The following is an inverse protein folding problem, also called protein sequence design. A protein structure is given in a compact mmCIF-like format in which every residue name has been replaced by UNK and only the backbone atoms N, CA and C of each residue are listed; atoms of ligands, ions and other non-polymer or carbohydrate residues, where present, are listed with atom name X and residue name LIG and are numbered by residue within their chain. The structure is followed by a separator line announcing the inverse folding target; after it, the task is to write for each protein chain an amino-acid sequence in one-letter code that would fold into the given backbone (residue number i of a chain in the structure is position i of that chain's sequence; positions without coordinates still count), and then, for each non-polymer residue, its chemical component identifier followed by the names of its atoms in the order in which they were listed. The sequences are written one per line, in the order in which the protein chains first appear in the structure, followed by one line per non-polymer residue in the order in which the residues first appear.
data_IF_708191383392
#
_entry.id   IF_708191383392
#
_cell.length_a   1.000
_cell.length_b   1.000
_cell.length_c   1.000
_cell.angle_alpha   90.00
_cell.angle_beta   90.00
_cell.angle_gamma   90.00
#
_symmetry.space_group_name_H-M   'P 1'
#
loop_
_entity.id
_entity.type
_entity.pdbx_description
1 polymer ?
#
# COMPACT_ATOMS: atom_id res chain seq x y z
N UNK A 1 -5.73 -8.23 -10.29
CA UNK A 1 -6.66 -9.39 -9.34
C UNK A 1 -6.90 -10.58 -10.18
N UNK A 2 -6.45 -10.44 -11.50
CA UNK A 2 -6.25 -11.66 -12.47
C UNK A 2 -5.43 -13.04 -11.85
N UNK A 3 -4.37 -12.49 -11.21
CA UNK A 3 -3.46 -13.51 -10.71
C UNK A 3 -3.49 -14.64 -9.44
N UNK A 4 -4.87 -13.86 -9.08
CA UNK A 4 -5.22 -14.93 -7.45
C UNK A 4 -6.20 -16.41 -8.62
N UNK A 5 -6.72 -16.16 -9.50
CA UNK A 5 -7.81 -16.45 -10.38
C UNK A 5 -6.66 -17.62 -11.14
N UNK A 6 -5.59 -17.01 -11.83
CA UNK A 6 -4.02 -17.66 -12.59
C UNK A 6 -3.83 -18.60 -11.44
N UNK A 7 -3.37 -18.61 -9.85
CA UNK A 7 -2.90 -19.32 -9.19
C UNK A 7 -3.79 -20.22 -8.97
N UNK A 8 -4.98 -20.36 -8.98
CA UNK A 8 -6.14 -20.92 -8.89
C UNK A 8 -6.04 -22.10 -9.98
N UNK A 9 -5.50 -21.77 -11.02
CA UNK A 9 -5.83 -22.41 -11.92
C UNK A 9 -4.09 -23.44 -12.38
N UNK A 10 -3.25 -23.09 -11.75
CA UNK A 10 -1.86 -23.86 -11.11
C UNK A 10 -2.37 -25.20 -10.45
N UNK A 11 -2.67 -24.60 -9.20
CA UNK A 11 -3.36 -25.56 -8.15
C UNK A 11 -4.19 -26.59 -8.79
N UNK A 12 -5.25 -26.27 -9.52
CA UNK A 12 -6.10 -27.36 -9.82
C UNK A 12 -5.08 -28.45 -11.19
N UNK A 13 -4.69 -27.99 -11.90
CA UNK A 13 -3.70 -28.49 -12.73
C UNK A 13 -3.19 -29.49 -12.01
N UNK A 14 -1.93 -29.07 -11.33
CA UNK A 14 -0.97 -29.59 -10.40
C UNK A 14 -1.71 -30.81 -9.67
N UNK A 15 -3.30 -30.81 -8.99
CA UNK A 15 -3.81 -31.60 -8.38
C UNK A 15 -3.97 -32.71 -9.13
N UNK A 16 -4.68 -32.26 -10.56
CA UNK A 16 -5.16 -33.31 -11.56
C UNK A 16 -4.25 -33.89 -12.25
N UNK A 17 -3.04 -33.12 -12.29
CA UNK A 17 -1.87 -34.09 -12.86
C UNK A 17 -1.54 -35.28 -11.76
N UNK A 18 -1.27 -35.04 -10.18
CA UNK A 18 -1.43 -36.05 -9.52
C UNK A 18 -2.25 -37.11 -9.36
N UNK A 19 -3.63 -37.08 -9.75
CA UNK A 19 -5.00 -37.87 -9.76
C UNK A 19 -5.48 -37.80 -8.59
N UNK A 20 -5.42 -36.14 -8.13
CA UNK A 20 -6.43 -35.92 -6.66
C UNK A 20 -7.70 -35.50 -7.04
N UNK A 21 -8.39 -36.54 -7.23
CA UNK A 21 -9.71 -35.98 -8.66
C UNK A 21 -10.82 -35.55 -7.00
N UNK A 22 -10.88 -36.32 -5.76
CA UNK A 22 -11.52 -36.00 -5.23
C UNK A 22 -11.45 -34.78 -4.17
N UNK A 23 -10.14 -34.19 -4.51
CA UNK A 23 -9.61 -32.89 -3.69
C UNK A 23 -9.71 -31.77 -4.65
N UNK A 24 -9.61 -32.13 -6.23
CA UNK A 24 -9.94 -31.20 -7.21
C UNK A 24 -11.56 -30.70 -7.14
N UNK A 25 -12.56 -31.56 -6.92
CA UNK A 25 -14.06 -31.52 -6.51
C UNK A 25 -13.96 -30.48 -5.65
N UNK A 26 -13.56 -30.60 -4.24
CA UNK A 26 -13.44 -30.07 -3.00
C UNK A 26 -12.79 -28.33 -3.81
N UNK A 27 -11.73 -28.66 -3.88
CA UNK A 27 -11.34 -26.92 -4.25
C UNK A 27 -12.19 -26.23 -4.82
N UNK A 28 -12.98 -27.01 -6.37
CA UNK A 28 -13.68 -25.99 -6.90
C UNK A 28 -15.05 -26.03 -6.13
N UNK A 29 -15.74 -26.84 -5.16
CA UNK A 29 -16.93 -26.08 -4.55
C UNK A 29 -16.56 -25.62 -3.54
N UNK A 30 -15.41 -25.24 -3.06
CA UNK A 30 -15.04 -24.18 -2.07
C UNK A 30 -15.02 -22.71 -3.12
N UNK A 31 -13.83 -22.80 -4.11
CA UNK A 31 -14.04 -21.33 -4.79
C UNK A 31 -15.65 -20.75 -5.27
N UNK A 32 -16.30 -21.98 -5.52
CA UNK A 32 -17.72 -21.39 -6.10
C UNK A 32 -18.71 -21.08 -4.51
N UNK A 33 -18.07 -21.77 -3.59
CA UNK A 33 -19.00 -21.19 -1.98
C UNK A 33 -18.15 -19.87 -1.59
N UNK A 34 -16.85 -19.45 -2.18
CA UNK A 34 -15.85 -18.21 -1.70
C UNK A 34 -17.04 -17.25 -1.65
N UNK A 35 -16.77 -16.71 0.44
CA UNK A 35 -17.54 -15.41 0.59
C UNK A 35 -16.55 -14.27 -0.16
N UNK A 36 -15.43 -14.33 0.42
CA UNK A 36 -13.97 -13.59 -0.63
C UNK A 36 -13.73 -13.37 -1.24
N UNK A 37 -15.05 -13.80 -2.77
CA UNK A 37 -14.66 -13.51 -4.08
C UNK A 37 -13.19 -13.69 -4.52
N UNK A 38 -12.58 -14.40 -3.86
CA UNK A 38 -11.07 -13.91 -3.99
C UNK A 38 -10.36 -12.57 -4.13
N UNK A 39 -10.80 -11.91 -3.16
CA UNK A 39 -10.54 -10.67 -3.22
C UNK A 39 -10.60 -9.89 -4.22
N UNK A 40 -11.45 -10.18 -4.61
CA UNK A 40 -11.74 -8.95 -5.95
C UNK A 40 -12.94 -8.16 -5.42
N UNK A 41 -12.35 -6.82 -5.51
CA UNK A 41 -13.02 -5.73 -5.59
C UNK A 41 -14.44 -5.69 -5.90
N UNK A 42 -14.10 -5.72 -7.25
CA UNK A 42 -15.44 -5.54 -7.78
C UNK A 42 -16.30 -6.77 -7.44
N UNK A 43 -16.33 -7.93 -7.59
CA UNK A 43 -17.14 -8.75 -7.14
C UNK A 43 -17.97 -8.19 -5.48
N UNK A 44 -16.77 -7.56 -4.58
CA UNK A 44 -17.58 -7.73 -3.08
C UNK A 44 -18.66 -6.61 -2.97
N UNK A 45 -18.06 -5.35 -4.09
CA UNK A 45 -19.00 -4.17 -4.35
C UNK A 45 -20.45 -4.50 -5.31
N UNK A 46 -20.26 -6.08 -5.74
CA UNK A 46 -21.43 -5.98 -6.40
C UNK A 46 -22.33 -7.04 -5.39
N UNK A 47 -21.66 -7.80 -4.59
CA UNK A 47 -22.56 -8.48 -3.38
C UNK A 47 -23.19 -7.61 -2.51
N UNK A 48 -22.55 -6.23 -2.38
CA UNK A 48 -22.70 -5.44 -1.19
C UNK A 48 -24.11 -4.89 -1.86
N UNK A 49 -24.20 -4.50 -2.95
CA UNK A 49 -25.00 -3.18 -3.91
C UNK A 49 -26.21 -4.51 -4.22
N UNK A 50 -25.78 -6.00 -4.12
CA UNK A 50 -27.27 -6.99 -4.16
C UNK A 50 -27.98 -7.07 -2.83
N UNK A 51 -27.72 -7.09 -1.79
CA UNK A 51 -27.86 -7.22 -0.61
C UNK A 51 -28.61 -5.69 -0.52
N UNK A 52 -27.83 -4.27 -0.48
CA UNK A 52 -28.47 -2.90 -0.66
C UNK A 52 -30.22 -3.12 -1.58
N UNK A 53 -30.13 -3.51 -2.83
CA UNK A 53 -30.83 -3.54 -3.74
C UNK A 53 -32.30 -4.30 -3.53
N UNK A 54 -31.66 -5.21 -2.60
CA UNK A 54 -32.59 -6.49 -2.31
C UNK A 54 -33.61 -6.25 -1.15
N UNK A 55 -32.91 -4.99 -0.28
CA UNK A 55 -33.22 -5.12 0.99
C UNK A 55 -32.65 -6.15 1.49
N UNK A 56 -32.12 -6.52 1.73
CA UNK A 56 -31.59 -7.86 2.79
C UNK A 56 -30.57 -6.96 3.84
N UNK A 57 -30.81 -6.25 4.99
CA UNK A 57 -30.07 -5.95 5.60
C UNK A 57 -29.40 -7.42 6.54
N UNK A 58 -29.62 -8.26 6.75
CA UNK A 58 -28.95 -9.23 7.54
C UNK A 58 -27.96 -9.69 7.13
N UNK A 59 -28.05 -10.23 5.85
CA UNK A 59 -27.29 -10.87 4.68
C UNK A 59 -26.10 -9.63 4.52
N UNK A 60 -26.19 -8.27 4.39
CA UNK A 60 -25.45 -7.01 4.25
C UNK A 60 -24.28 -7.36 5.87
N UNK A 61 -25.13 -6.96 6.86
CA UNK A 61 -24.35 -7.05 8.20
C UNK A 61 -23.73 -8.06 8.10
N UNK A 62 -24.14 -9.31 8.05
CA UNK A 62 -23.68 -10.45 8.49
C UNK A 62 -22.32 -10.35 7.29
N UNK A 63 -22.21 -10.25 6.03
CA UNK A 63 -21.15 -9.45 4.81
C UNK A 63 -20.15 -8.52 5.61
N UNK A 64 -20.37 -7.92 5.88
CA UNK A 64 -19.78 -6.20 6.33
C UNK A 64 -19.05 -7.04 7.71
N UNK A 65 -19.64 -7.47 8.45
CA UNK A 65 -18.53 -8.29 9.58
C UNK A 65 -17.61 -9.50 9.30
N UNK A 66 -18.27 -9.76 7.92
CA UNK A 66 -17.13 -10.81 8.00
C UNK A 66 -15.92 -10.31 6.96
N UNK A 67 -15.62 -9.01 6.26
CA UNK A 67 -14.52 -8.14 6.04
C UNK A 67 -14.40 -7.61 7.09
N UNK A 68 -14.90 -7.35 8.06
CA UNK A 68 -14.65 -6.68 9.61
C UNK A 68 -13.58 -7.40 9.86
N UNK A 69 -13.99 -8.54 10.57
CA UNK A 69 -13.24 -9.66 10.97
C UNK A 69 -11.91 -10.72 9.99
N UNK A 70 -12.13 -10.15 9.12
CA UNK A 70 -11.14 -11.02 8.17
C UNK A 70 -9.92 -10.02 8.26
N UNK A 71 -10.38 -9.07 7.45
CA UNK A 71 -9.50 -7.77 7.24
C UNK A 71 -9.75 -6.42 7.89
N UNK A 72 -10.46 -5.42 7.91
CA UNK A 72 -10.63 -4.23 8.98
C UNK A 72 -10.50 -3.78 10.21
N UNK A 73 -10.56 -5.37 10.86
CA UNK A 73 -9.83 -5.58 12.57
C UNK A 73 -8.70 -4.84 12.26
N UNK A 74 -8.21 -5.67 11.36
CA UNK A 74 -5.99 -5.78 10.82
C UNK A 74 -5.75 -4.80 10.92
N UNK A 75 -6.28 -3.36 10.17
CA UNK A 75 -5.90 -2.35 9.81
C UNK A 75 -5.48 -1.44 11.02
N UNK A 76 -4.48 -0.27 10.93
CA UNK A 76 -4.44 0.57 11.52
C UNK A 76 -5.16 1.02 12.24
N UNK A 77 -4.60 1.85 13.34
CA UNK A 77 -6.28 2.60 14.20
C UNK A 77 -6.47 3.16 13.53
N UNK A 78 -5.64 4.39 13.00
CA UNK A 78 -6.03 5.72 12.32
C UNK A 78 -6.70 5.60 11.25
N UNK A 79 -6.81 4.30 10.83
CA UNK A 79 -8.03 3.81 9.02
C UNK A 79 -9.05 3.39 10.05
N UNK A 80 -9.73 3.54 11.08
CA UNK A 80 -10.89 2.57 11.49
C UNK A 80 -11.95 3.94 11.54
N UNK A 81 -11.85 4.98 11.17
CA UNK A 81 -12.84 6.26 11.26
C UNK A 81 -13.21 5.93 9.89
N UNK A 82 -12.33 5.97 9.15
CA UNK A 82 -12.89 5.51 7.33
C UNK A 82 -13.45 4.63 6.92
N UNK A 83 -12.79 3.67 7.93
CA UNK A 83 -13.92 2.12 7.62
C UNK A 83 -15.41 2.39 8.35
N UNK A 84 -15.56 2.89 9.42
CA UNK A 84 -16.84 3.39 9.90
C UNK A 84 -17.57 4.06 8.96
N UNK A 85 -16.92 5.30 8.81
CA UNK A 85 -17.73 6.60 7.76
C UNK A 85 -18.28 5.97 6.54
N UNK A 86 -17.31 5.03 5.77
CA UNK A 86 -17.50 4.19 4.38
C UNK A 86 -18.79 2.96 4.71
N UNK A 87 -18.90 2.39 5.90
CA UNK A 87 -20.14 1.69 6.52
C UNK A 87 -21.36 2.86 6.90
N UNK A 88 -20.85 3.78 7.84
CA UNK A 88 -22.34 4.51 7.60
C UNK A 88 -22.82 5.22 6.05
N UNK A 89 -22.06 5.28 5.14
CA UNK A 89 -22.63 5.45 3.84
C UNK A 89 -23.33 4.69 3.02
N UNK A 90 -22.76 3.59 3.49
CA UNK A 90 -24.17 2.18 3.06
C UNK A 90 -25.47 2.10 3.81
N UNK A 91 -25.24 1.88 4.91
CA UNK A 91 -26.19 2.03 5.58
C UNK A 91 -27.31 3.70 4.82
N UNK A 92 -26.77 4.58 4.66
CA UNK A 92 -27.51 5.75 4.39
C UNK A 92 -27.92 5.50 2.82
N UNK A 93 -26.92 4.74 2.17
CA UNK A 93 -27.16 4.65 0.52
C UNK A 93 -28.21 3.09 0.78
N UNK A 94 -27.84 2.34 1.65
CA UNK A 94 -29.68 1.11 1.92
C UNK A 94 -30.53 2.22 1.93
N UNK A 95 -30.79 3.07 2.58
CA UNK A 95 -32.12 3.62 3.12
C UNK A 95 -32.36 4.93 1.83
N UNK A 96 -31.55 5.23 1.56
CA UNK A 96 -31.74 6.27 -0.45
C UNK A 96 -32.65 5.00 -1.17
N UNK A 97 -32.33 3.72 -1.31
CA UNK A 97 -32.31 2.90 -2.18
C UNK A 97 -33.97 2.08 -1.78
N UNK A 98 -33.86 2.09 -0.66
CA UNK A 98 -34.85 2.00 0.34
C UNK A 98 -36.22 2.85 0.04
N UNK A 99 -36.17 3.77 0.19
CA UNK A 99 -36.82 5.11 -0.49
C UNK A 99 -37.24 5.12 -1.54
N UNK A 100 -36.63 4.91 -2.25
CA UNK A 100 -36.49 5.20 -3.68
C UNK A 100 -37.79 3.79 -4.56
N UNK A 101 -38.18 2.45 -3.40
CA UNK A 101 -38.60 1.73 -3.45
C UNK A 101 -40.43 2.36 -3.67
N UNK A 102 -40.82 1.58 -5.01
CA UNK A 102 -42.50 2.10 -5.30
C UNK A 102 -43.65 1.57 -4.24
N UNK A 103 -44.21 2.04 -4.00
CA UNK A 103 -45.84 1.77 -3.05
C UNK A 103 -45.16 1.62 -1.59
N UNK A 104 -46.43 0.75 -1.30
CA UNK A 104 -46.00 0.61 0.34
C UNK A 104 -44.73 0.36 0.99
N UNK A 105 -44.78 -0.53 0.22
CA UNK A 105 -43.04 -1.77 0.41
C UNK A 105 -42.06 -0.87 1.04
N UNK A 106 -42.39 1.00 0.79
CA UNK A 106 -41.16 1.51 1.29
C UNK A 106 -41.05 1.85 2.31
N UNK A 107 -42.22 2.20 3.12
CA UNK A 107 -42.10 2.43 4.44
C UNK A 107 -41.58 0.88 5.15
N UNK A 108 -42.17 0.32 4.49
CA UNK A 108 -41.85 -1.34 5.89
C UNK A 108 -40.33 -1.26 5.70
N UNK A 109 -39.54 -1.99 4.38
CA UNK A 109 -38.37 -1.27 4.25
C UNK A 109 -37.12 -0.57 5.11
N UNK A 110 -38.03 1.11 5.21
CA UNK A 110 -37.67 1.65 6.05
C UNK A 110 -37.56 1.79 7.50
N UNK A 111 -39.14 1.00 7.80
CA UNK A 111 -38.99 0.99 9.02
C UNK A 111 -38.27 0.04 9.91
N UNK A 112 -38.25 -1.48 8.95
CA UNK A 112 -37.48 -2.48 9.26
C UNK A 112 -35.56 -2.40 9.60
N UNK A 113 -35.41 -1.39 8.76
CA UNK A 113 -34.49 -1.08 9.00
C UNK A 113 -33.94 -0.41 10.35
N UNK A 114 -35.00 0.81 10.92
CA UNK A 114 -34.53 1.18 12.03
C UNK A 114 -34.84 0.27 13.12
N UNK A 115 -35.93 -0.53 12.93
CA UNK A 115 -36.23 -1.11 13.97
C UNK A 115 -35.09 -2.28 14.41
N UNK A 116 -34.50 -2.79 13.42
CA UNK A 116 -33.03 -3.81 13.43
C UNK A 116 -31.77 -2.74 14.00
N UNK A 117 -31.52 -1.45 13.19
CA UNK A 117 -30.51 -0.71 13.53
C UNK A 117 -30.40 0.41 14.49
N UNK A 118 -31.91 0.93 15.23
CA UNK A 118 -32.15 1.64 16.32
C UNK A 118 -30.60 1.78 17.51
N UNK A 119 -30.67 0.19 17.63
CA UNK A 119 -29.42 0.42 18.96
C UNK A 119 -28.25 0.37 18.80
N UNK A 120 -27.75 0.31 17.54
CA UNK A 120 -26.66 0.68 17.15
C UNK A 120 -25.99 2.30 16.99
N UNK A 121 -27.05 2.90 16.34
CA UNK A 121 -27.25 4.23 15.61
C UNK A 121 -27.70 5.22 16.80
N UNK A 122 -28.50 4.83 17.75
CA UNK A 122 -28.98 5.58 18.69
C UNK A 122 -27.55 6.17 19.48
N UNK A 123 -27.46 7.81 19.69
CA UNK A 123 -26.70 8.50 19.90
C UNK A 123 -25.35 8.72 19.07
N UNK A 124 -25.66 8.35 18.06
CA UNK A 124 -24.64 8.94 16.70
C UNK A 124 -25.06 10.24 16.10
N UNK A 125 -24.49 11.36 16.53
CA UNK A 125 -24.94 12.59 15.66
C UNK A 125 -25.46 12.61 14.68
N UNK A 126 -24.49 12.07 13.51
CA UNK A 126 -24.84 11.99 12.20
C UNK A 126 -25.97 11.32 11.45
N UNK A 127 -26.65 10.78 12.64
CA UNK A 127 -28.20 9.82 12.39
C UNK A 127 -29.18 10.64 12.75
N UNK A 128 -29.26 11.44 13.54
CA UNK A 128 -30.16 12.32 14.15
C UNK A 128 -30.99 12.66 13.30
N UNK A 129 -30.83 12.99 12.06
CA UNK A 129 -31.83 13.83 11.28
C UNK A 129 -32.59 12.35 10.40
N UNK A 130 -32.06 11.65 10.18
CA UNK A 130 -31.95 10.30 9.38
C UNK A 130 -33.12 9.76 9.82
N UNK A 131 -33.54 9.37 11.53
CA UNK A 131 -34.59 9.01 12.12
C UNK A 131 -35.90 9.42 11.45
N UNK A 132 -35.68 10.75 10.70
CA UNK A 132 -37.14 11.77 9.97
C UNK A 132 -37.19 11.00 9.15
N UNK A 133 -36.67 10.48 8.24
CA UNK A 133 -36.80 9.49 6.76
C UNK A 133 -38.20 9.31 6.51
N UNK A 134 -38.47 8.32 7.62
CA UNK A 134 -39.99 7.62 7.21
C UNK A 134 -40.75 7.87 7.07
N UNK A 135 -41.00 9.73 7.61
CA UNK A 135 -41.94 10.83 8.28
C UNK A 135 -42.03 11.79 6.50
N UNK A 136 -41.13 11.59 5.83
CA UNK A 136 -40.39 12.49 4.80
C UNK A 136 -41.65 12.31 3.66
N UNK A 137 -42.21 12.36 2.91
CA UNK A 137 -43.27 12.40 1.81
C UNK A 137 -42.25 11.85 0.47
N UNK A 138 -41.58 13.01 0.27
CA UNK A 138 -40.63 13.25 -0.65
C UNK A 138 -39.33 13.23 0.21
N UNK A 139 -38.49 12.68 0.33
CA UNK A 139 -37.02 12.78 0.64
C UNK A 139 -36.14 13.91 -0.15
N UNK A 140 -35.86 13.58 -1.40
CA UNK A 140 -35.45 13.96 -2.73
C UNK A 140 -35.39 15.23 -3.07
N UNK A 141 -36.83 15.76 -2.72
CA UNK A 141 -37.00 17.41 -2.65
C UNK A 141 -36.77 17.73 -0.57
N UNK A 142 -36.17 16.96 0.04
CA UNK A 142 -35.72 17.86 1.42
C UNK A 142 -34.61 18.35 1.48
N UNK A 143 -34.41 19.20 1.53
CA UNK A 143 -32.74 20.26 1.80
C UNK A 143 -31.69 18.91 2.47
N UNK A 144 -32.17 18.39 3.58
CA UNK A 144 -31.44 17.36 4.55
C UNK A 144 -31.12 16.16 3.47
N UNK A 145 -31.98 15.78 2.56
CA UNK A 145 -31.71 14.99 1.89
C UNK A 145 -31.47 14.20 0.68
N UNK A 146 -31.41 15.69 -0.25
CA UNK A 146 -31.48 15.75 -1.41
C UNK A 146 -30.75 15.23 -2.42
N UNK A 147 -29.10 15.75 -1.70
CA UNK A 147 -28.00 15.39 -1.85
C UNK A 147 -27.69 13.86 -2.02
N UNK A 148 -28.18 12.83 -0.90
CA UNK A 148 -28.24 11.67 -0.79
C UNK A 148 -28.89 10.82 -2.10
N UNK A 149 -29.86 11.42 -2.38
CA UNK A 149 -30.63 11.52 -3.57
C UNK A 149 -29.86 11.22 -5.20
N UNK A 150 -29.13 11.60 -5.13
CA UNK A 150 -28.09 12.02 -6.12
C UNK A 150 -27.06 11.18 -6.93
N UNK A 151 -27.39 10.57 -8.21
CA UNK A 151 -26.29 9.61 -8.82
C UNK A 151 -25.11 9.67 -8.36
N UNK A 152 -24.63 11.47 -8.35
CA UNK A 152 -23.37 11.84 -7.80
C UNK A 152 -22.66 11.07 -6.61
N UNK A 153 -23.50 11.28 -5.59
CA UNK A 153 -23.40 11.26 -4.20
C UNK A 153 -23.30 9.72 -4.38
N UNK A 154 -24.28 8.85 -4.73
CA UNK A 154 -24.08 7.32 -5.00
C UNK A 154 -23.23 7.05 -5.43
N UNK A 155 -22.45 7.46 -6.82
CA UNK A 155 -21.06 6.51 -7.09
C UNK A 155 -19.92 7.38 -6.07
N UNK A 156 -19.80 8.20 -5.66
CA UNK A 156 -18.88 8.85 -4.79
C UNK A 156 -18.91 7.46 -3.50
N UNK A 157 -19.69 6.88 -3.10
CA UNK A 157 -19.75 5.75 -1.92
C UNK A 157 -19.11 4.66 -2.46
N UNK A 158 -19.20 4.60 -3.60
CA UNK A 158 -19.14 3.00 -4.16
C UNK A 158 -17.65 3.20 -4.90
N UNK A 159 -17.38 4.33 -5.20
CA UNK A 159 -15.88 4.45 -5.43
C UNK A 159 -14.80 4.65 -3.95
N UNK A 160 -15.34 5.09 -2.96
CA UNK A 160 -14.65 5.53 -2.02
C UNK A 160 -14.50 3.77 -1.47
N UNK A 161 -15.97 3.17 -1.52
CA UNK A 161 -15.50 1.56 -1.03
C UNK A 161 -14.70 0.74 -1.97
N UNK A 162 -14.77 1.04 -3.29
CA UNK A 162 -13.72 0.45 -3.66
C UNK A 162 -12.12 0.47 -3.81
N UNK A 163 -12.06 1.84 -3.79
CA UNK A 163 -10.33 2.67 -3.13
C UNK A 163 -10.33 1.62 -2.27
N UNK A 164 -11.04 1.69 -0.78
CA UNK A 164 -10.99 1.44 0.77
C UNK A 164 -10.43 0.01 0.01
N UNK A 165 -11.39 -1.15 -0.35
CA UNK A 165 -10.97 -2.23 -0.29
C UNK A 165 -9.75 -2.53 -1.37
N UNK A 166 -9.51 -1.63 -2.37
CA UNK A 166 -8.50 -2.49 -2.81
C UNK A 166 -7.04 -1.74 -2.61
N UNK A 167 -7.34 -0.82 -2.05
CA UNK A 167 -5.71 -0.11 -0.81
C UNK A 167 -5.54 -1.50 0.14
N UNK A 168 -6.80 -1.73 0.88
CA UNK A 168 -6.41 -2.86 1.87
C UNK A 168 -6.07 -3.77 1.40
N UNK A 169 -6.55 -4.62 0.21
CA UNK A 169 -6.36 -6.04 -0.51
C UNK A 169 -4.28 -6.19 -1.04
N UNK A 170 -4.11 -4.45 -1.35
CA UNK A 170 -2.99 -4.79 -2.14
C UNK A 170 -2.08 -4.77 -0.69
N UNK A 171 -2.12 -4.34 0.60
CA UNK A 171 -1.23 -4.46 1.51
C UNK A 171 -1.04 -5.64 2.60
N UNK A 172 -2.31 -6.79 1.67
CA UNK A 172 -2.88 -7.65 2.52
C UNK A 172 -1.06 -8.49 2.26
N UNK A 173 -0.66 -9.41 3.22
CA UNK A 173 0.18 -10.29 3.06
C UNK A 173 -0.07 -11.59 2.16
N UNK A 174 0.41 -11.82 1.09
CA UNK A 174 0.11 -12.94 -0.20
C UNK A 174 0.87 -14.02 0.34
N UNK A 175 0.28 -15.18 -0.29
CA UNK A 175 1.04 -16.69 0.13
C UNK A 175 2.66 -16.45 -1.01
N UNK A 176 3.08 -17.09 -0.46
CA UNK A 176 4.43 -17.14 -1.36
C UNK A 176 3.79 -17.86 -2.91
N UNK A 177 3.03 -18.95 -3.17
CA UNK A 177 2.81 -19.02 -4.06
C UNK A 177 2.33 -17.95 -5.19
N UNK A 178 2.18 -17.13 -4.84
CA UNK A 178 1.23 -15.86 -5.77
C UNK A 178 2.45 -14.92 -6.07
N UNK A 179 3.93 -15.12 -5.36
CA UNK A 179 4.74 -14.52 -5.86
C UNK A 179 5.75 -15.25 -7.08
N UNK A 180 5.66 -16.34 -7.09
CA UNK A 180 6.52 -17.24 -7.49
C UNK A 180 7.09 -16.34 -9.22
N UNK A 181 5.89 -16.28 -10.04
CA UNK A 181 6.19 -15.46 -11.12
C UNK A 181 7.27 -14.52 -11.29
N UNK A 182 6.70 -13.80 -10.43
CA UNK A 182 7.74 -12.16 -10.32
C UNK A 182 9.42 -12.24 -9.35
N UNK A 183 8.83 -13.24 -8.81
CA UNK A 183 10.24 -13.71 -8.39
C UNK A 183 10.98 -14.13 -9.14
N UNK A 184 10.91 -15.04 -9.69
CA UNK A 184 11.40 -15.76 -10.92
C UNK A 184 11.53 -14.78 -12.06
N UNK A 185 11.01 -14.03 -12.34
CA UNK A 185 11.38 -13.14 -13.28
C UNK A 185 11.91 -12.14 -13.34
N UNK A 186 12.54 -11.48 -11.46
CA UNK A 186 13.17 -10.95 -10.80
C UNK A 186 14.54 -11.13 -10.64
N UNK A 187 14.97 -12.85 -10.41
CA UNK A 187 15.91 -13.31 -10.37
C UNK A 187 16.75 -13.33 -11.94
N UNK A 188 15.87 -13.64 -12.64
CA UNK A 188 16.25 -13.61 -14.21
C UNK A 188 16.72 -12.71 -14.67
N UNK A 189 16.10 -11.42 -14.22
CA UNK A 189 16.76 -9.60 -14.55
C UNK A 189 17.82 -9.30 -13.87
N UNK A 190 17.98 -10.08 -12.43
CA UNK A 190 19.32 -9.84 -12.27
C UNK A 190 20.52 -10.60 -12.24
N UNK A 191 20.30 -11.59 -13.10
CA UNK A 191 21.36 -12.63 -13.38
C UNK A 191 21.92 -12.29 -14.69
N UNK A 192 20.74 -11.69 -15.69
CA UNK A 192 20.99 -10.50 -16.44
C UNK A 192 21.92 -9.42 -16.41
N UNK A 193 21.59 -8.88 -15.86
CA UNK A 193 22.34 -7.62 -14.84
C UNK A 193 23.81 -8.05 -14.27
N UNK A 194 23.71 -8.47 -13.76
CA UNK A 194 25.05 -9.11 -13.31
C UNK A 194 26.06 -9.42 -14.40
N UNK A 195 25.27 -10.56 -15.51
CA UNK A 195 26.36 -11.22 -16.45
C UNK A 195 26.87 -9.74 -17.56
N UNK A 196 26.33 -8.96 -17.12
CA UNK A 196 26.30 -7.14 -18.34
C UNK A 196 27.42 -6.73 -17.10
N UNK A 197 27.24 -6.64 -16.02
CA UNK A 197 28.13 -5.56 -15.29
C UNK A 197 29.38 -6.45 -15.03
N UNK A 198 29.75 -7.83 -15.00
CA UNK A 198 30.86 -8.79 -15.23
C UNK A 198 31.79 -8.35 -16.73
N UNK A 199 30.98 -8.68 -17.80
CA UNK A 199 31.05 -8.71 -19.04
C UNK A 199 32.00 -6.75 -19.15
N UNK A 200 31.65 -5.43 -18.38
CA UNK A 200 32.21 -4.43 -18.73
C UNK A 200 33.28 -4.26 -17.69
N UNK A 201 32.80 -4.54 -16.46
CA UNK A 201 34.78 -4.94 -15.69
C UNK A 201 35.56 -5.57 -16.32
N UNK A 202 35.45 -7.10 -17.19
CA UNK A 202 35.88 -7.63 -17.86
C UNK A 202 37.06 -6.63 -19.05
N UNK A 203 36.01 -6.21 -19.62
CA UNK A 203 36.33 -5.53 -20.74
C UNK A 203 37.18 -3.51 -20.75
N UNK A 204 36.56 -3.33 -18.90
CA UNK A 204 37.55 -2.47 -18.69
C UNK A 204 39.19 -2.82 -17.93
N UNK A 205 38.85 -4.14 -17.77
CA UNK A 205 40.58 -4.77 -17.05
C UNK A 205 41.37 -5.03 -18.60
N UNK A 206 40.76 -5.70 -19.65
CA UNK A 206 41.65 -5.62 -20.68
C UNK A 206 42.40 -4.28 -21.31
N UNK A 207 41.11 -2.96 -21.11
CA UNK A 207 41.71 -1.74 -21.66
C UNK A 207 43.10 -1.59 -20.17
N UNK A 208 43.01 -1.86 -19.50
CA UNK A 208 44.26 -1.76 -18.57
C UNK A 208 45.30 -3.04 -18.84
N UNK A 209 45.36 -3.58 -19.68
CA UNK A 209 46.64 -4.05 -20.09
C UNK A 209 47.86 -3.54 -19.83
N UNK A 210 48.87 -4.64 -19.53
CA UNK A 210 50.54 -3.91 -18.98
C UNK A 210 51.21 -3.25 -20.28
N UNK A 211 51.00 -2.97 -21.32
CA UNK A 211 51.49 -2.50 -22.23
C UNK A 211 52.49 -1.26 -22.12
N UNK A 212 51.76 -0.32 -21.03
CA UNK A 212 52.21 0.89 -20.54
C UNK A 212 53.14 0.95 -19.07
N UNK A 213 52.89 -0.03 -18.63
CA UNK A 213 53.19 -0.25 -17.11
C UNK A 213 54.64 -0.87 -16.80
N UNK A 214 54.86 -2.15 -17.54
CA UNK A 214 56.21 -2.26 -17.64
C UNK A 214 57.61 -1.74 -18.49
N UNK A 215 57.34 -1.11 -19.17
CA UNK A 215 58.38 -0.45 -19.45
C UNK A 215 58.60 1.29 -18.35
N UNK A 216 57.64 1.38 -17.74
CA UNK A 216 57.93 2.47 -17.17
C UNK A 216 58.87 1.44 -15.15
N UNK A 217 58.64 -0.12 -14.94
CA UNK A 217 59.09 -0.39 -13.91
C UNK A 217 60.69 -1.06 -14.32
N UNK A 218 61.03 -1.10 -15.75
CA UNK A 218 61.93 -1.07 -16.33
C UNK A 218 62.98 -0.05 -15.93
N UNK A 219 62.41 1.22 -16.15
CA UNK A 219 63.02 2.47 -16.05
C UNK A 219 63.74 2.56 -14.44
N UNK A 220 62.84 2.19 -13.27
CA UNK A 220 63.01 2.58 -12.07
C UNK A 220 64.67 0.92 -11.97
N UNK A 221 63.90 0.18 -11.93
CA UNK A 221 64.87 -0.96 -11.78
C UNK A 221 66.29 -0.40 -12.53
N UNK A 222 66.84 0.13 -12.92
CA UNK A 222 68.22 0.99 -13.05
C UNK A 222 68.35 1.65 -12.06
N UNK A 223 67.85 2.34 -11.43
CA UNK A 223 68.16 3.57 -9.91
C UNK A 223 68.09 2.66 -8.73
N UNK A 224 68.16 2.01 -8.83
CA UNK A 224 68.20 1.39 -7.16
C UNK A 224 69.07 0.15 -7.10
N UNK A 225 70.30 0.84 -7.49
CA UNK A 225 71.67 0.61 -6.79
C UNK A 225 71.94 1.28 -5.59
N UNK A 226 71.44 1.87 -4.71
CA UNK A 226 71.38 1.92 -3.47
C UNK A 226 70.49 1.49 -2.38
N UNK A 227 71.04 1.17 -1.45
CA UNK A 227 69.84 0.70 -0.15
C UNK A 227 68.91 1.46 0.36
N UNK A 228 67.91 1.24 -0.30
CA UNK A 228 66.41 1.58 0.12
C UNK A 228 65.84 1.67 1.47
N UNK A 229 65.62 2.21 2.63
CA UNK A 229 65.25 1.85 3.73
C UNK A 229 64.19 1.44 3.71
N UNK A 230 64.19 0.48 4.71
CA UNK A 230 62.86 -0.30 5.32
C UNK A 230 61.85 0.52 4.92
N UNK A 231 60.66 0.56 4.60
CA UNK A 231 59.17 0.70 4.94
C UNK A 231 58.48 -0.28 5.37
N UNK A 232 58.02 0.13 6.54
CA UNK A 232 57.03 -0.69 7.59
C UNK A 232 55.89 -0.86 6.61
N UNK A 233 55.03 -1.90 6.27
CA UNK A 233 53.79 -1.99 5.13
C UNK A 233 52.36 -2.28 6.97
N UNK A 234 52.62 -1.61 7.75
CA UNK A 234 51.50 -1.80 8.88
C UNK A 234 50.33 -1.12 8.33
N UNK A 235 50.59 -0.14 7.57
CA UNK A 235 49.30 0.35 7.45
C UNK A 235 47.82 0.46 6.94
N UNK A 236 47.66 -1.32 6.88
CA UNK A 236 46.49 -1.81 6.41
C UNK A 236 45.97 -2.63 7.59
N UNK A 237 46.12 -1.94 9.02
CA UNK A 237 45.27 -3.09 10.07
C UNK A 237 44.75 -1.67 10.72
N UNK A 238 43.35 -1.44 10.68
CA UNK A 238 42.57 -0.78 11.20
C UNK A 238 42.69 -1.11 12.70
N UNK A 239 43.04 0.46 13.26
CA UNK A 239 43.24 0.41 14.64
C UNK A 239 41.71 0.24 15.37
N UNK A 240 40.96 -0.81 16.01
CA UNK A 240 40.47 -0.54 16.93
C UNK A 240 40.19 0.49 17.73
N UNK A 241 38.92 1.17 17.31
CA UNK A 241 38.77 2.52 18.69
C UNK A 241 38.52 2.05 20.05
N UNK A 242 38.60 1.44 20.73
CA UNK A 242 38.25 1.32 22.49
C UNK A 242 38.20 3.13 22.63
N UNK A 243 37.29 3.69 22.75
CA UNK A 243 36.93 4.50 23.66
C UNK A 243 37.32 4.45 24.88
N UNK A 244 38.30 5.28 25.54
CA UNK A 244 38.98 5.52 26.45
C UNK A 244 39.64 7.28 26.64
N UNK A 245 39.08 8.17 27.09
CA UNK A 245 39.92 9.08 27.45
C UNK A 245 40.30 10.02 26.99
N UNK A 246 40.17 11.62 27.22
CA UNK A 246 40.91 12.93 27.22
C UNK A 246 41.82 12.97 25.75
N UNK A 247 41.71 14.39 25.55
CA UNK A 247 42.27 15.67 25.11
C UNK A 247 43.74 15.45 24.60
N UNK A 248 44.26 16.03 23.63
CA UNK A 248 44.33 17.27 23.29
C UNK A 248 45.23 17.57 21.69
N UNK A 249 44.56 19.08 21.95
CA UNK A 249 44.65 19.79 20.36
C UNK A 249 46.21 20.56 20.22
N UNK A 250 46.19 20.50 18.79
CA UNK A 250 47.39 21.99 18.24
C UNK A 250 47.60 21.69 17.42
N UNK A 251 47.68 22.68 15.86
CA UNK A 251 49.19 23.18 15.45
C UNK A 251 48.46 23.52 13.90
N UNK A 252 47.38 24.55 13.77
CA UNK A 252 47.41 26.14 13.90
C UNK A 252 48.42 25.92 12.49
N UNK A 253 47.86 27.04 11.53
CA UNK A 253 48.35 28.06 10.68
C UNK A 253 49.07 27.82 8.96
N UNK A 254 48.34 27.95 8.34
CA UNK A 254 49.35 28.24 6.84
C UNK A 254 47.59 28.87 5.68
N UNK A 255 47.77 29.93 5.92
CA UNK A 255 47.37 30.83 4.34
C UNK A 255 46.22 30.34 3.94
N UNK A 256 44.73 30.99 4.24
CA UNK A 256 44.46 32.54 4.01
C UNK A 256 45.08 33.08 2.52
N UNK A 257 44.17 33.19 1.31
CA UNK A 257 43.97 34.00 0.42
C UNK A 257 44.12 32.83 -0.74
N UNK A 258 43.26 32.88 -1.89
CA UNK A 258 43.11 34.18 -2.62
C UNK A 258 41.29 33.77 -3.41
N UNK A 259 40.72 34.57 -3.95
CA UNK A 259 39.26 34.71 -4.62
C UNK A 259 38.71 34.14 -3.91
N UNK A 260 37.25 34.44 -4.07
CA UNK A 260 36.70 35.54 -4.68
C UNK A 260 35.00 35.77 -5.13
N UNK A 261 34.37 36.07 -4.92
CA UNK A 261 32.95 36.37 -5.87
C UNK A 261 31.64 35.67 -4.98
N UNK A 262 31.23 36.05 -4.60
CA UNK A 262 29.93 36.55 -4.25
C UNK A 262 29.20 37.68 -4.78
N UNK A 263 27.72 38.07 -5.05
CA UNK A 263 26.51 38.16 -4.02
C UNK A 263 25.48 37.76 -4.44
N UNK A 264 24.76 37.42 -3.29
CA UNK A 264 23.53 37.11 -3.70
C UNK A 264 22.54 38.55 -2.85
N UNK A 265 22.06 39.03 -4.14
CA UNK A 265 20.57 39.65 -3.49
C UNK A 265 19.18 38.77 -2.81
N UNK A 266 18.99 39.59 -1.92
CA UNK A 266 18.61 41.00 -1.23
C UNK A 266 16.57 40.87 -0.97
N UNK A 267 17.13 41.53 0.61
CA UNK A 267 15.51 42.05 0.96
C UNK A 267 14.57 41.03 2.05
N UNK A 268 14.89 41.07 3.15
CA UNK A 268 13.78 41.58 3.93
C UNK A 268 12.10 41.17 4.02
N UNK A 269 11.44 41.03 5.01
CA UNK A 269 11.16 41.75 6.16
C UNK A 269 9.97 41.12 6.65
N UNK A 270 9.76 40.66 8.46
CA UNK A 270 9.38 41.90 9.55
C UNK A 270 8.21 40.90 10.08
N UNK A 271 8.07 40.24 11.55
CA UNK A 271 7.78 41.04 12.31
C UNK A 271 6.07 41.05 12.71
N UNK A 272 5.41 40.15 13.41
CA UNK A 272 5.41 40.86 14.87
C UNK A 272 3.45 40.44 14.93
N UNK A 273 2.49 40.30 15.75
CA UNK A 273 3.01 40.18 17.50
C UNK A 273 2.36 39.39 17.91
N UNK A 274 2.46 38.80 19.28
CA UNK A 274 1.61 38.08 20.10
C UNK A 274 0.66 39.24 20.51
N UNK A 275 -0.60 38.89 21.50
CA UNK A 275 -1.56 39.77 22.57
C UNK A 275 -0.96 39.63 23.58
N UNK A 276 -1.05 41.07 23.77
CA UNK A 276 -1.86 41.61 25.20
C UNK A 276 -2.28 42.46 25.46
#
# INVERSE_FOLDING_TARGET
MAHLQFVDELVREYLLFRGFASTVKAFENDLKSDKDKGFRVDKIVEQIMHYINVSDLNGFKDYWTHLDTLVFTKLEVHVQPAVRKIEYSLYKLYLVIAAQSTGGVRNEKVADFFAKMLPELQGQSEWRDWFMLPYIQKPEENPSFSLYFTRAWQDSVLVSLHNLLATVFQCMPQPTLTSYESDAALVKRLQEEIATLKGKTLQQNEKISPSGHQSRLAQYSERLSGPLPLIDDFSAIPTEHLDSGLREAKGLRGLLRQMGGSPVMGRKSGRSHSQN
#
